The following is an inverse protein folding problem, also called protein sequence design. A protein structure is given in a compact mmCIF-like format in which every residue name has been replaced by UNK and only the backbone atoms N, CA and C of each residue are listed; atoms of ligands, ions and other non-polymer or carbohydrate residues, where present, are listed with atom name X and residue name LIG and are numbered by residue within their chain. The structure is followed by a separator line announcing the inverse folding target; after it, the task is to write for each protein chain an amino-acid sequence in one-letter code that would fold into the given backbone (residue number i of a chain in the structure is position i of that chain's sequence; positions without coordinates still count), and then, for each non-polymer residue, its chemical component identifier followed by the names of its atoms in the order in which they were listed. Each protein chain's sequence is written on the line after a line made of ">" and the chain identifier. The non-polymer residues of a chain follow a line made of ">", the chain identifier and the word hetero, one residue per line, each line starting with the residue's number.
data_IF_230104522124
#
_entry.id   IF_230104522124
#
_cell.length_a   1.000
_cell.length_b   1.000
_cell.length_c   1.000
_cell.angle_alpha   90.00
_cell.angle_beta   90.00
_cell.angle_gamma   90.00
#
_symmetry.space_group_name_H-M   'P 1'
#
loop_
_entity.id
_entity.type
_entity.pdbx_description
1 polymer ?
#
# COMPACT_ATOMS: atom_id res chain seq x y z
N UNK A 1 -5.50 26.45 -46.89
CA UNK A 1 -5.24 24.05 -46.49
C UNK A 1 -3.96 24.41 -46.01
N UNK A 2 -3.91 23.65 -44.78
CA UNK A 2 -2.55 23.34 -43.92
C UNK A 2 -2.24 22.38 -44.67
N UNK A 3 -1.36 21.86 -45.24
CA UNK A 3 -0.78 20.91 -45.84
C UNK A 3 -0.26 19.82 -44.61
N UNK A 4 -1.23 18.73 -45.41
CA UNK A 4 -1.35 17.24 -44.58
C UNK A 4 -0.05 16.80 -43.97
N UNK A 5 1.31 17.23 -44.78
CA UNK A 5 2.19 17.10 -44.09
C UNK A 5 2.75 17.87 -42.77
N UNK A 6 2.18 18.68 -43.07
CA UNK A 6 2.53 19.53 -41.76
C UNK A 6 2.04 19.41 -40.70
N UNK A 7 0.76 18.68 -41.04
CA UNK A 7 -0.53 18.10 -39.65
C UNK A 7 0.75 16.72 -38.97
N UNK A 8 0.99 16.14 -39.59
CA UNK A 8 2.23 15.14 -39.52
C UNK A 8 3.14 15.14 -38.28
N UNK A 9 3.80 16.17 -39.19
CA UNK A 9 4.92 16.65 -38.61
C UNK A 9 4.46 17.28 -36.93
N UNK A 10 3.48 17.72 -36.84
CA UNK A 10 2.68 18.39 -35.60
C UNK A 10 2.80 17.26 -34.58
N UNK A 11 1.57 16.25 -35.64
CA UNK A 11 1.28 15.52 -34.77
C UNK A 11 2.63 14.14 -34.02
N UNK A 12 3.68 14.29 -34.31
CA UNK A 12 4.64 13.33 -34.57
C UNK A 12 5.22 14.72 -33.13
N UNK A 13 5.72 15.68 -33.37
CA UNK A 13 6.47 16.57 -32.43
C UNK A 13 5.55 16.28 -31.16
N UNK A 14 3.98 16.56 -31.26
CA UNK A 14 3.16 16.17 -29.93
C UNK A 14 3.56 14.96 -29.36
N UNK A 15 3.36 13.90 -30.28
CA UNK A 15 3.86 12.69 -29.40
C UNK A 15 5.23 12.58 -28.66
N UNK A 16 6.26 12.71 -29.59
CA UNK A 16 7.49 12.87 -29.02
C UNK A 16 7.87 13.57 -27.75
N UNK A 17 6.82 14.66 -27.64
CA UNK A 17 6.96 15.57 -26.34
C UNK A 17 6.29 14.96 -25.43
N UNK A 18 5.26 14.31 -25.81
CA UNK A 18 4.47 13.39 -24.61
C UNK A 18 5.23 12.41 -24.35
N UNK A 19 6.03 11.64 -25.21
CA UNK A 19 6.95 10.54 -24.69
C UNK A 19 7.96 10.87 -23.80
N UNK A 20 8.60 11.96 -24.16
CA UNK A 20 9.95 12.23 -23.87
C UNK A 20 9.61 13.13 -22.37
N UNK A 21 8.38 13.73 -21.90
CA UNK A 21 7.57 14.33 -20.89
C UNK A 21 7.55 13.05 -19.88
N UNK A 22 7.09 12.05 -20.37
CA UNK A 22 6.81 10.81 -19.85
C UNK A 22 7.93 9.96 -19.25
N UNK A 23 8.66 9.89 -20.12
CA UNK A 23 10.35 9.35 -19.97
C UNK A 23 11.06 10.09 -18.97
N UNK A 24 10.95 11.43 -18.89
CA UNK A 24 11.58 12.09 -18.09
C UNK A 24 10.98 12.45 -16.87
N UNK A 25 9.74 12.54 -16.68
CA UNK A 25 8.90 12.70 -15.78
C UNK A 25 8.33 11.13 -15.39
N UNK A 26 8.87 9.94 -15.10
CA UNK A 26 8.56 8.85 -14.57
C UNK A 26 7.82 9.16 -13.64
N UNK A 27 6.58 9.22 -13.20
CA UNK A 27 6.05 9.01 -12.17
C UNK A 27 6.82 8.37 -10.94
N UNK A 28 7.21 9.44 -10.45
CA UNK A 28 8.30 9.38 -9.62
C UNK A 28 7.51 9.10 -8.09
N UNK A 29 6.96 8.12 -7.82
CA UNK A 29 5.80 8.29 -6.75
C UNK A 29 6.42 8.12 -5.84
N UNK A 30 6.36 9.32 -5.19
CA UNK A 30 7.87 9.52 -3.81
C UNK A 30 7.24 8.81 -2.60
N UNK A 31 7.50 7.91 -2.07
CA UNK A 31 6.75 7.31 -1.11
C UNK A 31 6.96 7.75 0.21
N UNK A 32 6.77 8.89 0.68
CA UNK A 32 7.06 9.70 2.59
C UNK A 32 6.65 8.29 3.14
N UNK A 33 7.64 7.59 4.29
CA UNK A 33 7.65 6.70 4.98
C UNK A 33 7.73 7.75 6.47
N UNK A 34 6.10 7.98 6.23
CA UNK A 34 6.04 9.00 7.55
C UNK A 34 5.50 7.76 8.07
N UNK A 35 6.51 8.09 10.00
CA UNK A 35 5.72 6.99 10.63
C UNK A 35 4.95 8.06 11.21
N UNK A 36 3.40 7.53 11.31
CA UNK A 36 2.44 7.86 11.50
C UNK A 36 2.22 7.59 13.03
N UNK A 37 1.87 8.57 13.98
CA UNK A 37 2.21 8.60 15.70
C UNK A 37 0.86 7.96 15.97
N UNK A 38 0.91 6.80 15.84
CA UNK A 38 0.34 5.91 16.51
C UNK A 38 0.18 5.73 17.87
N UNK A 39 -0.48 5.96 18.97
CA UNK A 39 -0.03 5.16 20.33
C UNK A 39 -0.97 4.23 20.31
N UNK A 40 -0.05 2.90 20.30
CA UNK A 40 -0.93 1.59 20.07
C UNK A 40 -1.23 1.02 21.52
N UNK A 41 -1.97 0.47 22.40
CA UNK A 41 -2.43 0.10 23.51
C UNK A 41 -1.15 -1.06 23.70
N UNK A 42 -0.35 -0.92 23.93
CA UNK A 42 0.74 -1.56 24.12
C UNK A 42 0.56 -2.77 25.32
N UNK A 43 0.79 -3.89 25.53
CA UNK A 43 1.25 -4.16 26.92
C UNK A 43 2.39 -4.44 26.62
N UNK A 44 3.12 -4.35 28.08
CA UNK A 44 4.51 -4.21 28.61
C UNK A 44 5.07 -5.19 27.79
N UNK A 45 5.00 -6.66 27.35
CA UNK A 45 5.06 -7.50 26.64
C UNK A 45 5.56 -7.62 24.98
N UNK A 46 5.26 -6.06 24.50
CA UNK A 46 5.28 -6.23 22.78
C UNK A 46 6.68 -5.68 22.60
N UNK A 47 7.17 -6.81 21.81
CA UNK A 47 8.06 -5.83 20.91
C UNK A 47 7.98 -4.64 19.79
N UNK A 48 7.80 -3.50 20.32
CA UNK A 48 7.81 -2.59 19.41
C UNK A 48 8.59 -2.15 18.41
N UNK A 49 9.77 -2.39 18.69
CA UNK A 49 11.04 -1.79 16.83
C UNK A 49 10.65 -2.93 16.10
N UNK A 50 10.38 -4.52 16.89
CA UNK A 50 10.04 -4.93 15.44
C UNK A 50 8.74 -4.91 14.56
N UNK A 51 7.62 -4.72 15.23
CA UNK A 51 6.69 -4.18 14.87
C UNK A 51 7.45 -2.97 13.50
N UNK A 52 7.44 -1.88 14.17
CA UNK A 52 7.65 -0.79 13.38
C UNK A 52 8.42 -0.80 12.49
N UNK A 53 9.55 -1.92 12.58
CA UNK A 53 10.31 -2.84 11.15
C UNK A 53 9.27 -3.05 10.53
N UNK A 54 8.22 -4.52 10.80
CA UNK A 54 7.47 -4.73 10.02
C UNK A 54 6.44 -4.04 9.33
N UNK A 55 6.00 -2.99 10.04
CA UNK A 55 5.01 -2.02 9.45
C UNK A 55 5.95 -1.42 8.53
N UNK A 56 7.06 -0.70 8.60
CA UNK A 56 8.22 0.07 7.20
C UNK A 56 8.19 -1.07 6.38
N UNK A 57 8.56 -2.21 6.54
CA UNK A 57 8.81 -3.14 5.63
C UNK A 57 7.49 -3.55 4.76
N UNK A 58 6.65 -3.68 5.18
CA UNK A 58 5.21 -3.74 4.54
C UNK A 58 4.86 -2.78 3.55
N UNK A 59 4.85 -1.12 4.31
CA UNK A 59 4.68 -0.40 3.40
C UNK A 59 5.94 0.02 2.30
N UNK A 60 6.88 -0.20 2.62
CA UNK A 60 7.88 -0.18 1.50
C UNK A 60 7.92 -1.00 0.74
N UNK A 61 7.16 -1.99 1.06
CA UNK A 61 6.98 -3.20 -0.16
C UNK A 61 5.99 -3.19 -0.95
N UNK A 62 4.52 -2.47 -0.17
CA UNK A 62 3.13 -1.77 -1.54
C UNK A 62 3.49 -1.22 -1.87
N UNK A 63 4.23 -0.27 -1.15
CA UNK A 63 4.48 1.58 -2.33
C UNK A 63 4.97 0.88 -3.32
N UNK A 64 6.03 0.50 -3.71
CA UNK A 64 6.98 0.06 -4.25
C UNK A 64 6.72 -0.81 -5.18
N UNK A 65 5.95 -1.68 -5.04
CA UNK A 65 4.78 -2.74 -5.59
C UNK A 65 3.75 -2.08 -6.93
N UNK A 66 3.13 -1.20 -6.17
CA UNK A 66 2.06 -0.18 -6.28
C UNK A 66 2.78 0.46 -7.50
N UNK A 67 3.72 1.41 -7.09
CA UNK A 67 4.33 2.14 -8.02
C UNK A 67 5.14 1.31 -9.90
N UNK A 68 5.46 0.50 -9.37
CA UNK A 68 6.19 -0.51 -10.33
C UNK A 68 5.37 -1.20 -11.39
N UNK A 69 3.68 -1.33 -10.66
CA UNK A 69 2.86 -2.07 -11.50
C UNK A 69 1.14 -1.91 -11.59
N UNK A 70 1.41 -0.99 -10.72
CA UNK A 70 -0.32 -0.91 -10.46
C UNK A 70 -0.44 1.06 -10.93
N UNK A 71 0.54 1.55 -11.74
CA UNK A 71 0.13 2.70 -12.04
C UNK A 71 -1.77 3.32 -12.67
N UNK A 72 -1.85 1.66 -13.35
CA UNK A 72 -3.24 2.61 -14.00
C UNK A 72 -3.93 2.23 -12.88
N UNK A 73 -4.58 1.66 -11.95
CA UNK A 73 -5.23 1.33 -10.38
C UNK A 73 -4.94 2.87 -9.94
N UNK A 74 -3.82 3.08 -9.17
CA UNK A 74 -3.73 4.59 -8.64
C UNK A 74 -4.34 5.49 -8.86
N UNK A 75 -4.25 5.91 -10.42
CA UNK A 75 -4.46 7.08 -11.22
C UNK A 75 -6.18 6.91 -11.22
N UNK A 76 -7.14 6.10 -10.70
CA UNK A 76 -8.35 6.24 -10.27
C UNK A 76 -8.64 6.15 -8.77
N UNK A 77 -7.84 6.50 -8.10
CA UNK A 77 -8.12 6.86 -6.58
C UNK A 77 -8.33 8.08 -6.68
N UNK A 78 -9.70 9.03 -6.11
CA UNK A 78 -10.25 9.65 -5.60
C UNK A 78 -9.82 10.85 -4.94
N UNK A 79 -9.49 10.48 -3.66
CA UNK A 79 -8.87 10.93 -2.76
C UNK A 79 -8.36 9.95 -1.71
N UNK A 80 -9.13 8.76 -1.70
CA UNK A 80 -8.34 7.74 -1.07
C UNK A 80 -8.98 6.44 -1.44
N UNK A 81 -7.97 5.30 -1.19
CA UNK A 81 -8.75 3.59 -0.52
C UNK A 81 -8.77 3.03 0.15
N UNK A 82 -9.48 2.90 0.78
CA UNK A 82 -9.55 1.84 2.31
C UNK A 82 -9.16 0.28 2.24
N UNK A 83 -8.40 -0.59 2.29
CA UNK A 83 -8.35 -1.89 2.31
C UNK A 83 -7.82 -2.25 3.80
N UNK A 84 -9.01 -3.29 3.75
CA UNK A 84 -8.71 -4.36 5.20
C UNK A 84 -8.39 -5.88 4.76
N UNK A 85 -7.29 -6.05 5.43
CA UNK A 85 -7.33 -7.42 5.89
C UNK A 85 -6.88 -8.00 7.20
N UNK A 86 -6.76 -9.33 6.89
CA UNK A 86 -6.59 -10.66 8.26
C UNK A 86 -5.33 -10.70 8.13
N UNK A 87 -4.07 -10.86 9.38
CA UNK A 87 -3.02 -11.62 9.27
C UNK A 87 -3.23 -12.51 10.73
N UNK A 88 -3.19 -13.68 9.90
CA UNK A 88 -3.16 -15.07 10.72
C UNK A 88 -1.87 -15.01 12.46
N UNK A 89 -2.53 -15.47 12.84
CA UNK A 89 -1.00 -16.01 13.84
C UNK A 89 0.21 -16.29 13.45
N UNK A 90 0.37 -16.30 12.28
CA UNK A 90 1.62 -16.84 11.63
C UNK A 90 2.43 -15.91 11.13
N UNK A 91 1.65 -15.01 10.30
CA UNK A 91 1.99 -13.57 9.67
C UNK A 91 1.68 -13.55 8.25
N UNK A 92 0.58 -14.81 7.70
CA UNK A 92 0.07 -14.77 6.35
C UNK A 92 -1.08 -14.04 6.09
N UNK A 93 -1.65 -13.70 5.24
CA UNK A 93 -3.07 -12.43 5.08
C UNK A 93 -3.78 -13.73 4.90
N UNK A 94 -5.02 -14.01 5.41
CA UNK A 94 -6.02 -14.58 5.70
C UNK A 94 -7.38 -14.42 4.51
N UNK A 95 -7.32 -12.91 4.60
CA UNK A 95 -8.77 -12.41 3.72
C UNK A 95 -8.12 -10.70 3.65
N UNK A 96 -8.65 -10.43 2.65
CA UNK A 96 -8.71 -8.80 1.92
C UNK A 96 -9.57 -8.82 1.61
N UNK A 97 -10.25 -7.29 1.51
CA UNK A 97 -11.50 -7.29 1.44
C UNK A 97 -11.13 -5.10 1.16
N UNK A 98 -11.76 -4.60 0.19
CA UNK A 98 -11.84 -3.07 -0.38
C UNK A 98 -12.92 -2.48 0.72
N UNK A 99 -13.00 -1.47 1.10
CA UNK A 99 -13.90 -0.97 2.48
C UNK A 99 -14.73 -0.16 1.81
N UNK A 100 -13.70 1.04 0.92
CA UNK A 100 -14.55 2.02 0.20
C UNK A 100 -13.88 2.33 -1.15
N UNK A 101 -15.09 2.66 -1.81
CA UNK A 101 -14.75 2.82 -3.21
C UNK A 101 -14.61 1.73 -4.23
N UNK A 102 -15.54 1.02 -4.06
CA UNK A 102 -15.84 -0.74 -4.78
C UNK A 102 -15.88 -0.25 -6.26
N UNK A 103 -15.41 1.07 -7.07
CA UNK A 103 -15.33 1.16 -8.36
C UNK A 103 -13.81 1.01 -8.83
N UNK A 104 -12.73 1.22 -7.28
CA UNK A 104 -11.52 1.19 -7.40
C UNK A 104 -10.91 0.03 -8.25
N UNK A 105 -10.43 0.03 -9.28
CA UNK A 105 -9.26 -1.61 -9.91
C UNK A 105 -8.19 -1.87 -8.68
N UNK A 106 -8.80 -3.33 -7.53
CA UNK A 106 -8.67 -3.39 -7.20
C UNK A 106 -7.07 -4.75 -6.98
N UNK A 107 -7.62 -5.62 -8.37
CA UNK A 107 -7.11 -6.83 -8.14
C UNK A 107 -5.82 -7.05 -8.24
N UNK A 108 -4.79 -5.75 -8.68
CA UNK A 108 -3.79 -6.42 -8.89
C UNK A 108 -2.83 -6.05 -7.26
N UNK A 109 -3.42 -4.76 -6.34
CA UNK A 109 -3.26 -4.80 -5.50
C UNK A 109 -3.61 -5.59 -4.44
N UNK A 110 -5.13 -6.19 -4.54
CA UNK A 110 -5.46 -7.71 -3.49
C UNK A 110 -4.31 -8.60 -3.72
N UNK A 111 -4.05 -9.11 -4.98
CA UNK A 111 -2.53 -10.00 -5.09
C UNK A 111 -1.91 -9.64 -4.46
N UNK A 112 -1.77 -8.78 -4.26
CA UNK A 112 0.47 -8.18 -3.50
C UNK A 112 -0.18 -8.58 -2.17
N UNK A 113 -1.31 -8.11 -1.31
CA UNK A 113 -1.87 -8.10 0.01
C UNK A 113 -1.58 -9.55 0.21
N UNK A 114 -2.20 -9.98 -0.83
CA UNK A 114 -2.88 -11.39 -0.09
C UNK A 114 -2.10 -12.57 -0.12
N UNK A 115 -0.84 -12.38 -0.83
CA UNK A 115 0.40 -13.08 -0.87
C UNK A 115 1.67 -13.01 -0.09
N UNK A 116 1.72 -11.80 0.56
CA UNK A 116 2.09 -11.00 2.12
C UNK A 116 2.37 -11.96 2.82
N UNK A 117 3.44 -12.03 3.53
CA UNK A 117 4.25 -12.92 4.39
C UNK A 117 4.98 -11.62 4.94
N UNK A 118 4.44 -11.91 6.81
CA UNK A 118 5.19 -11.04 7.63
C UNK A 118 6.36 -11.89 8.31
N UNK A 119 6.54 -13.05 7.76
CA UNK A 119 7.69 -13.93 7.86
C UNK A 119 7.88 -14.00 9.90
N UNK A 120 6.24 -14.32 10.28
CA UNK A 120 6.16 -14.35 11.87
C UNK A 120 4.83 -13.38 12.21
N UNK A 121 4.34 -13.99 13.10
CA UNK A 121 3.33 -12.83 13.39
C UNK A 121 3.31 -11.48 13.68
N UNK A 122 1.88 -10.96 13.16
CA UNK A 122 2.52 -9.25 13.10
C UNK A 122 3.09 -8.73 14.31
N UNK A 123 2.24 -8.98 15.68
CA UNK A 123 2.75 -8.32 16.58
C UNK A 123 3.70 -10.11 17.25
N UNK A 124 4.76 -9.35 17.53
CA UNK A 124 5.80 -10.14 18.88
C UNK A 124 5.67 -10.08 20.17
N UNK A 125 6.25 -10.73 20.78
CA UNK A 125 6.03 -10.43 22.40
C UNK A 125 7.10 -11.18 23.00
N UNK A 126 7.47 -10.10 23.97
CA UNK A 126 9.25 -10.55 24.43
C UNK A 126 8.33 -11.24 25.69
N UNK A 127 8.43 -12.70 25.69
CA UNK A 127 7.63 -13.78 26.54
C UNK A 127 8.04 -15.35 26.32
N UNK A 128 8.19 -16.10 26.97
CA UNK A 128 8.82 -17.41 27.21
C UNK A 128 7.31 -18.50 26.96
N UNK A 129 5.92 -17.73 26.68
CA UNK A 129 5.04 -18.39 26.30
C UNK A 129 4.54 -18.53 24.95
N UNK A 130 4.93 -18.56 23.74
CA UNK A 130 4.61 -17.44 23.00
C UNK A 130 3.16 -18.24 21.83
N UNK A 131 2.77 -19.24 22.73
CA UNK A 131 1.57 -20.22 22.18
C UNK A 131 0.40 -19.62 22.81
N UNK A 132 0.32 -18.60 23.86
CA UNK A 132 -0.69 -17.85 24.53
C UNK A 132 -1.02 -16.73 23.62
N UNK A 133 -0.15 -16.14 22.86
CA UNK A 133 -0.10 -14.96 22.49
C UNK A 133 -0.23 -14.66 21.05
N UNK A 134 -0.69 -16.03 20.07
CA UNK A 134 -0.27 -16.37 18.56
C UNK A 134 -1.78 -15.58 18.45
N UNK A 135 -2.16 -14.61 17.69
CA UNK A 135 -3.20 -13.68 17.82
C UNK A 135 -3.69 -13.09 16.17
N UNK A 136 -4.41 -13.31 15.30
CA UNK A 136 -4.75 -12.76 14.35
C UNK A 136 -5.65 -11.09 14.55
N UNK A 137 -5.10 -10.71 13.78
CA UNK A 137 -5.00 -9.32 13.72
C UNK A 137 -5.76 -8.59 12.02
N UNK A 138 -6.53 -7.99 12.18
CA UNK A 138 -7.72 -6.84 11.52
C UNK A 138 -6.78 -5.55 11.19
N UNK A 139 -5.82 -5.82 9.85
CA UNK A 139 -4.60 -4.29 9.91
C UNK A 139 -5.29 -3.99 8.86
N UNK A 140 -6.03 -3.09 9.07
CA UNK A 140 -6.14 -1.50 7.80
C UNK A 140 -5.50 -0.68 7.61
N UNK A 141 -5.16 -0.47 6.20
CA UNK A 141 -4.72 0.23 5.14
C UNK A 141 -5.28 1.82 4.48
N UNK A 142 -4.73 3.03 4.45
CA UNK A 142 -5.06 3.67 3.58
C UNK A 142 -4.01 4.22 2.71
N UNK A 143 -4.51 4.08 1.37
CA UNK A 143 -3.28 4.37 0.30
C UNK A 143 -4.35 6.13 0.48
N UNK A 144 -3.19 7.05 0.01
CA UNK A 144 -3.67 8.42 -0.28
C UNK A 144 -3.00 8.43 -1.23
N UNK A 145 -3.00 9.53 -2.74
CA UNK A 145 -2.31 9.67 -3.74
C UNK A 145 -2.50 11.35 -3.81
N UNK A 146 -1.55 11.81 -3.48
CA UNK A 146 -1.49 13.73 -3.66
C UNK A 146 -1.04 13.50 -5.19
N UNK A 147 -2.34 14.37 -5.53
CA UNK A 147 -2.22 14.23 -7.38
C UNK A 147 -1.18 15.59 -7.66
N UNK A 148 -1.43 16.68 -6.80
CA UNK A 148 -0.40 17.57 -6.84
C UNK A 148 1.17 17.23 -6.73
N UNK A 149 1.35 16.53 -5.89
CA UNK A 149 2.34 16.13 -5.50
C UNK A 149 2.97 15.11 -6.23
N UNK A 150 2.39 14.04 -6.96
CA UNK A 150 2.66 12.95 -7.56
C UNK A 150 2.97 12.26 -6.39
N UNK A 151 2.27 11.47 -5.43
CA UNK A 151 3.03 10.98 -4.63
C UNK A 151 2.25 9.96 -3.69
N UNK A 152 2.25 8.74 -3.97
CA UNK A 152 1.37 7.90 -2.70
C UNK A 152 2.31 7.67 -1.73
N UNK A 153 0.94 7.61 -0.26
CA UNK A 153 1.16 7.37 0.56
C UNK A 153 0.31 6.28 0.74
N UNK A 154 1.02 5.38 1.98
CA UNK A 154 0.05 4.49 3.06
C UNK A 154 0.04 4.51 4.56
N UNK A 155 -0.85 4.63 5.11
CA UNK A 155 -1.39 4.64 6.30
C UNK A 155 -1.25 3.17 6.67
N UNK A 156 -0.96 2.79 7.65
CA UNK A 156 -0.94 1.15 8.33
C UNK A 156 -1.43 1.16 9.86
N UNK A 157 -2.55 0.89 10.10
CA UNK A 157 -3.39 0.56 11.23
C UNK A 157 -3.93 -0.91 11.72
N UNK A 158 -3.90 -1.33 12.54
CA UNK A 158 -4.47 -2.62 12.83
C UNK A 158 -5.03 -2.68 14.55
N UNK A 159 -5.54 -4.02 14.58
CA UNK A 159 -6.90 -4.02 15.77
C UNK A 159 -6.82 -5.83 16.02
N UNK A 160 -6.58 -6.17 17.25
CA UNK A 160 -6.72 -7.37 17.53
C UNK A 160 -7.98 -8.47 17.45
N UNK A 161 -8.37 -9.23 17.08
CA UNK A 161 -9.60 -10.06 16.53
C UNK A 161 -9.59 -10.16 17.73
N UNK A 162 -10.47 -10.09 18.84
CA UNK A 162 -11.04 -10.87 19.88
C UNK A 162 -12.38 -11.57 19.39
N UNK A 163 -11.56 -12.89 19.61
CA UNK A 163 -12.18 -13.95 19.61
C UNK A 163 -13.32 -14.21 20.35
N UNK A 164 -14.23 -14.09 20.39
CA UNK A 164 -15.73 -13.78 21.11
C UNK A 164 -15.49 -15.47 21.46
N UNK A 165 -15.31 -15.60 23.00
CA UNK A 165 -15.70 -17.20 23.75
C UNK A 165 -16.97 -16.85 24.22
#
# INVERSE_FOLDING_TARGET
>A
MISMKKFICVFLLLYTYAATVYAVNPLLLDSIYGETPYVYDFGPEMDEEKLKQKVRTFNKNILSYITAHCCDEILCIKDSAFVNFITNEKGRVDTVWLVRDKSFPFEKIYRFIKNYDFNGPLVEYVTTQPELYAKSYLVKIVLIFDRKKQRLRSLFDFELIKKNR
#
